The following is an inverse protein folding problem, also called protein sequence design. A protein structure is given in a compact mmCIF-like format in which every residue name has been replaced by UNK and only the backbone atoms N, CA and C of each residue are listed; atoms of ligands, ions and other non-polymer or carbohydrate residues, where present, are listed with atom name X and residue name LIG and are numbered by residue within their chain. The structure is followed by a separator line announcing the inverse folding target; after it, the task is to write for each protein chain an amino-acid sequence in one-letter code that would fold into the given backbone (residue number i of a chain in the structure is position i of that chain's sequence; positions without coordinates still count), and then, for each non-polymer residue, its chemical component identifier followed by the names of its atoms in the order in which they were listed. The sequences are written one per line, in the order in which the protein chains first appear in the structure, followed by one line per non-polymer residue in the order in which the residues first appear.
data_IF_060450744730
#
_entry.id   IF_060450744730
#
_cell.length_a   1.000
_cell.length_b   1.000
_cell.length_c   1.000
_cell.angle_alpha   90.00
_cell.angle_beta   90.00
_cell.angle_gamma   90.00
#
_symmetry.space_group_name_H-M   'P 1'
#
loop_
_entity.id
_entity.type
_entity.pdbx_description
1 polymer ?
#
# COMPACT_ATOMS: atom_id res chain seq x y z
N UNK A 1 8.73 16.86 0.95
CA UNK A 1 7.62 16.26 1.99
C UNK A 1 7.88 14.62 1.19
N UNK A 2 8.16 13.51 2.30
CA UNK A 2 7.89 12.12 1.35
C UNK A 2 6.94 11.85 1.01
N UNK A 3 6.36 10.57 0.07
CA UNK A 3 5.86 10.60 -0.81
C UNK A 3 5.31 8.50 -0.45
N UNK A 4 4.69 8.03 -1.13
CA UNK A 4 4.51 7.05 -1.46
C UNK A 4 2.96 7.12 -2.16
N UNK A 5 3.34 6.28 -3.46
CA UNK A 5 1.90 6.04 -3.83
C UNK A 5 1.45 4.26 -4.42
N UNK A 6 0.10 4.25 -4.02
CA UNK A 6 -0.39 3.03 -3.57
C UNK A 6 -0.89 2.59 -5.03
N UNK A 7 -1.17 2.83 -6.36
CA UNK A 7 -1.49 2.80 -7.30
C UNK A 7 -2.96 1.75 -7.07
N UNK A 8 -2.41 0.45 -7.63
CA UNK A 8 -3.00 -0.73 -7.62
C UNK A 8 -4.18 -0.89 -6.19
N UNK A 9 -3.11 -0.48 -4.86
CA UNK A 9 -4.30 -1.14 -3.74
C UNK A 9 -4.23 0.67 -3.15
N UNK A 10 -4.83 1.36 -4.12
CA UNK A 10 -5.32 3.05 -2.92
C UNK A 10 -6.63 2.81 -2.39
N UNK A 11 -7.30 1.95 -2.96
CA UNK A 11 -9.40 1.37 -2.23
C UNK A 11 -9.04 1.04 -1.16
N UNK A 12 -7.97 0.24 -1.13
CA UNK A 12 -7.56 -0.54 0.30
C UNK A 12 -6.80 0.20 1.29
N UNK A 13 -6.20 1.43 0.79
CA UNK A 13 -5.58 2.23 1.96
C UNK A 13 -6.54 3.30 2.39
N UNK A 14 -7.95 3.33 1.18
CA UNK A 14 -8.88 4.43 2.08
C UNK A 14 -10.19 3.67 2.64
N UNK A 15 -10.29 2.13 2.51
CA UNK A 15 -11.04 1.10 3.13
C UNK A 15 -10.73 1.40 4.92
N UNK A 16 -11.90 0.71 5.30
CA UNK A 16 -12.03 0.74 6.88
C UNK A 16 -12.69 -0.78 6.78
N UNK A 17 -12.73 -1.49 7.42
CA UNK A 17 -13.15 -2.57 7.81
C UNK A 17 -13.43 -2.91 9.35
N UNK A 18 -14.75 -2.90 9.94
CA UNK A 18 -15.19 -2.79 11.21
C UNK A 18 -14.12 -1.89 12.19
N UNK A 19 -14.19 -1.01 11.62
CA UNK A 19 -13.30 0.38 12.17
C UNK A 19 -12.24 0.74 12.03
N UNK A 20 -11.62 -0.43 11.43
CA UNK A 20 -10.45 -0.04 11.29
C UNK A 20 -9.56 -0.04 10.03
N UNK A 21 -8.41 0.48 9.66
CA UNK A 21 -7.27 0.63 8.71
C UNK A 21 -7.30 -0.68 8.33
N UNK A 22 -7.65 -1.08 6.81
CA UNK A 22 -7.56 -2.51 5.47
C UNK A 22 -6.24 -2.34 6.07
N UNK A 23 -5.48 -1.34 4.99
CA UNK A 23 -4.09 -1.42 4.75
C UNK A 23 -3.54 -0.31 5.44
N UNK A 24 -2.61 -1.36 6.23
CA UNK A 24 -1.33 -0.80 7.49
C UNK A 24 0.37 -1.24 6.69
N UNK A 25 0.16 -1.63 5.99
CA UNK A 25 1.51 -2.32 5.26
C UNK A 25 2.04 -1.70 3.70
N UNK A 26 3.19 -1.46 3.44
CA UNK A 26 3.38 -1.52 2.40
C UNK A 26 4.98 -2.08 1.93
N UNK A 27 4.93 -2.73 0.74
CA UNK A 27 6.46 -2.95 0.40
C UNK A 27 6.75 -2.31 -0.67
N UNK A 28 8.23 -1.56 -0.94
CA UNK A 28 9.05 -0.99 -2.21
C UNK A 28 10.36 -1.34 -2.59
N UNK A 29 10.28 -1.28 -3.92
CA UNK A 29 12.12 -1.37 -4.22
C UNK A 29 12.70 -0.01 -4.49
N UNK A 30 12.82 0.36 -3.53
CA UNK A 30 13.61 1.49 -3.09
C UNK A 30 15.24 1.42 -2.87
N UNK A 31 15.63 2.22 -3.20
CA UNK A 31 17.59 2.13 -2.70
C UNK A 31 17.37 2.81 -1.41
N UNK A 32 19.00 2.32 -0.90
CA UNK A 32 18.89 2.75 0.67
C UNK A 32 18.98 4.31 1.28
N UNK A 33 19.45 5.18 0.04
CA UNK A 33 19.22 6.63 0.57
C UNK A 33 17.74 6.83 0.79
N UNK A 34 17.31 6.44 -0.40
CA UNK A 34 15.75 7.19 0.00
C UNK A 34 14.97 6.31 0.92
N UNK A 35 15.16 4.72 0.99
CA UNK A 35 14.77 4.58 2.68
C UNK A 35 15.42 4.89 3.51
N UNK A 36 16.25 5.15 3.81
CA UNK A 36 16.44 5.49 5.11
C UNK A 36 15.75 7.07 5.73
N UNK A 37 14.67 7.76 4.54
CA UNK A 37 13.97 8.54 4.90
C UNK A 37 13.22 8.39 5.70
N UNK A 38 12.75 7.08 5.89
CA UNK A 38 11.30 6.64 6.25
C UNK A 38 11.43 5.92 7.68
N UNK A 39 11.48 7.13 8.73
CA UNK A 39 11.83 6.66 10.26
C UNK A 39 10.39 6.69 10.91
N UNK A 40 10.33 6.11 11.78
CA UNK A 40 9.21 6.16 12.59
C UNK A 40 8.87 7.22 12.90
N UNK A 41 7.40 7.36 13.07
CA UNK A 41 6.87 8.82 13.78
C UNK A 41 6.67 9.81 12.63
N UNK A 42 7.15 9.48 10.91
CA UNK A 42 7.36 10.16 10.20
C UNK A 42 6.06 10.64 9.58
N UNK A 43 5.87 11.63 9.26
CA UNK A 43 4.30 11.97 8.62
C UNK A 43 4.63 11.70 6.91
N UNK A 44 3.72 10.91 6.08
CA UNK A 44 4.09 10.45 4.76
C UNK A 44 2.77 10.75 4.28
N UNK A 45 2.95 11.13 2.47
CA UNK A 45 1.84 11.81 1.84
C UNK A 45 1.41 10.08 1.56
N UNK A 46 0.13 9.97 1.30
CA UNK A 46 -0.24 8.37 0.53
C UNK A 46 -0.82 9.15 -1.01
N UNK A 47 -0.78 8.61 -1.98
CA UNK A 47 -1.07 9.21 -3.26
C UNK A 47 -1.45 7.88 -3.96
N UNK A 48 -2.67 8.51 -5.08
CA UNK A 48 -3.00 7.34 -5.71
C UNK A 48 -2.54 6.47 -6.74
N UNK A 49 -1.45 7.71 -7.45
CA UNK A 49 -0.63 7.38 -8.07
C UNK A 49 0.82 8.66 -8.12
N UNK A 50 1.51 7.90 -8.84
CA UNK A 50 2.91 9.20 -8.74
C UNK A 50 2.31 10.14 -9.31
N UNK A 51 2.96 11.61 -8.43
CA UNK A 51 2.28 13.22 -8.85
C UNK A 51 3.06 13.13 -10.58
N UNK A 52 4.09 13.16 -10.56
CA UNK A 52 4.79 12.77 -12.62
C UNK A 52 3.49 12.57 -13.22
N UNK A 53 2.88 11.58 -12.74
CA UNK A 53 1.31 11.04 -13.83
C UNK A 53 0.37 12.05 -13.17
N UNK A 54 0.16 12.88 -12.63
CA UNK A 54 -1.09 13.83 -12.22
C UNK A 54 -1.64 13.21 -11.51
N UNK A 55 -1.06 12.36 -10.37
CA UNK A 55 -1.69 11.37 -9.50
C UNK A 55 -1.87 12.92 -8.43
N UNK A 56 -3.33 12.37 -7.21
CA UNK A 56 -3.64 13.21 -6.02
C UNK A 56 -3.01 12.24 -4.84
N UNK A 57 -2.99 13.53 -4.13
CA UNK A 57 -2.54 13.04 -2.24
C UNK A 57 -4.41 12.64 -1.94
N UNK A 58 -4.59 11.78 -1.68
CA UNK A 58 -5.30 10.93 -1.29
C UNK A 58 -5.53 10.58 0.30
N UNK A 59 -4.07 10.80 1.36
CA UNK A 59 -4.13 10.37 2.13
C UNK A 59 -2.59 10.78 3.10
N UNK A 60 -3.06 11.06 4.63
CA UNK A 60 -1.95 11.33 5.04
C UNK A 60 -1.55 10.22 6.24
N UNK A 61 -0.50 9.32 6.37
CA UNK A 61 0.17 8.11 6.70
C UNK A 61 0.97 8.45 7.75
N UNK A 62 1.45 7.89 8.85
CA UNK A 62 2.42 7.74 9.92
C UNK A 62 3.05 6.51 9.83
N UNK A 63 4.42 6.50 9.87
CA UNK A 63 5.08 5.65 10.20
C UNK A 63 5.07 5.04 11.02
N UNK A 64 5.04 3.62 11.45
CA UNK A 64 4.71 2.76 13.31
C UNK A 64 6.21 2.62 13.49
N UNK A 65 7.17 2.35 12.49
CA UNK A 65 8.75 1.71 12.67
C UNK A 65 9.61 2.29 11.45
N UNK A 66 10.63 2.12 11.38
CA UNK A 66 11.62 2.60 10.57
C UNK A 66 11.66 1.29 9.42
N UNK A 67 11.50 1.81 8.51
CA UNK A 67 11.50 0.93 7.27
C UNK A 67 12.48 -0.01 7.08
N UNK A 68 12.47 -1.10 7.08
CA UNK A 68 13.58 -2.26 6.93
C UNK A 68 13.22 -3.42 5.91
N UNK A 69 14.23 -4.23 5.61
CA UNK A 69 14.39 -5.05 4.63
C UNK A 69 13.78 -6.04 5.08
N UNK A 70 13.40 -6.81 3.93
CA UNK A 70 12.35 -8.22 4.15
C UNK A 70 12.42 -8.90 2.67
N UNK A 71 13.04 -10.68 3.06
CA UNK A 71 12.96 -10.73 1.76
C UNK A 71 11.49 -11.62 1.26
N UNK A 72 10.89 -11.28 -0.16
CA UNK A 72 9.67 -11.50 -0.59
C UNK A 72 8.83 -13.09 0.25
N UNK A 73 10.34 -13.98 -0.13
CA UNK A 73 9.92 -15.55 0.20
C UNK A 73 9.27 -15.32 1.62
N UNK A 74 10.02 -14.72 2.37
CA UNK A 74 9.75 -14.73 3.84
C UNK A 74 8.36 -14.12 4.73
N UNK A 75 7.84 -12.91 3.81
CA UNK A 75 6.43 -12.47 3.75
C UNK A 75 5.24 -13.03 4.37
N UNK A 76 4.79 -13.56 5.93
CA UNK A 76 4.20 -13.48 7.09
C UNK A 76 2.30 -13.49 6.48
N UNK A 77 2.03 -14.88 6.59
CA UNK A 77 0.40 -14.57 6.03
C UNK A 77 -0.51 -13.61 6.22
N UNK A 78 0.29 -12.98 7.51
CA UNK A 78 -0.95 -11.82 8.48
C UNK A 78 -0.73 -10.26 7.39
N UNK A 79 0.55 -10.51 6.55
CA UNK A 79 1.10 -9.38 5.55
C UNK A 79 -0.12 -9.42 4.09
N UNK A 80 -0.46 -10.69 4.32
CA UNK A 80 -1.56 -10.39 2.90
C UNK A 80 -2.69 -9.36 3.17
N UNK A 81 -3.30 -9.20 4.66
CA UNK A 81 -4.42 -8.61 5.02
C UNK A 81 -3.89 -7.46 5.01
N UNK A 82 -2.64 -7.50 5.75
CA UNK A 82 -1.57 -6.00 5.84
C UNK A 82 -1.58 -4.84 4.95
N UNK A 83 -1.33 -5.73 3.90
CA UNK A 83 -1.33 -4.98 2.46
C UNK A 83 -2.33 -4.62 1.94
N UNK A 84 -3.57 -5.11 2.23
CA UNK A 84 -5.23 -5.06 2.25
C UNK A 84 -5.49 -5.74 0.96
N UNK A 85 -5.18 -6.87 0.89
CA UNK A 85 -5.06 -7.98 -0.17
C UNK A 85 -6.41 -9.23 0.04
N UNK A 86 -6.36 -9.34 1.22
CA UNK A 86 -7.63 -10.15 1.66
C UNK A 86 -8.42 -9.19 1.46
N UNK A 87 -9.11 -7.89 1.82
CA UNK A 87 -10.03 -6.88 1.65
C UNK A 87 -10.40 -6.87 -0.22
N UNK A 88 -9.24 -6.60 -0.65
CA UNK A 88 -9.77 -6.36 -2.52
C UNK A 88 -10.18 -7.51 -2.50
N UNK A 89 -8.99 -8.88 -2.24
CA UNK A 89 -10.03 -10.27 -2.91
C UNK A 89 -11.66 -10.57 -2.23
N UNK A 90 -11.98 -10.16 -1.37
CA UNK A 90 -13.63 -9.87 -0.71
C UNK A 90 -14.16 -8.69 -1.67
N UNK A 91 -13.49 -7.72 -2.10
CA UNK A 91 -13.95 -7.13 -3.24
C UNK A 91 -14.40 -7.10 -4.53
N UNK A 92 -13.79 -8.56 -4.96
CA UNK A 92 -13.39 -8.64 -6.27
C UNK A 92 -12.31 -7.75 -7.25
N UNK A 93 -11.83 -7.20 -6.55
CA UNK A 93 -10.91 -6.55 -6.95
C UNK A 93 -9.61 -6.97 -7.43
N UNK A 94 -9.54 -6.74 -8.81
CA UNK A 94 -8.04 -7.63 -9.37
C UNK A 94 -7.16 -6.32 -9.26
N UNK A 95 -5.66 -7.00 -9.20
CA UNK A 95 -4.09 -6.43 -9.04
C UNK A 95 -3.43 -6.51 -10.70
N UNK A 96 -3.89 -5.42 -11.36
CA UNK A 96 -2.96 -5.43 -12.72
C UNK A 96 -3.91 -6.44 -13.85
N UNK A 97 -5.08 -7.10 -13.56
CA UNK A 97 -5.67 -8.20 -13.72
C UNK A 97 -5.66 -9.46 -13.17
N UNK A 98 -4.93 -9.48 -12.01
CA UNK A 98 -5.15 -10.54 -11.58
C UNK A 98 -5.35 -10.89 -10.14
N UNK A 99 -6.09 -11.87 -9.93
CA UNK A 99 -6.23 -11.98 -8.35
C UNK A 99 -5.14 -11.56 -7.21
N UNK A 100 -5.80 -11.42 -6.33
CA UNK A 100 -4.94 -11.05 -5.35
C UNK A 100 -4.27 -11.77 -4.36
N UNK A 101 -4.45 -12.94 -4.21
CA UNK A 101 -4.14 -14.29 -4.04
C UNK A 101 -2.90 -14.51 -4.84
N UNK A 102 -3.24 -14.87 -5.91
CA UNK A 102 -1.80 -15.46 -7.34
C UNK A 102 -1.18 -14.06 -7.58
N UNK A 103 -1.26 -13.23 -7.02
CA UNK A 103 -0.31 -11.52 -7.16
C UNK A 103 0.72 -11.80 -5.74
N UNK A 104 0.25 -12.58 -4.85
CA UNK A 104 1.17 -12.35 -3.60
C UNK A 104 1.55 -13.87 -3.52
N UNK A 105 1.01 -14.89 -4.08
CA UNK A 105 2.08 -16.37 -4.26
C UNK A 105 3.51 -15.73 -5.17
N UNK A 106 2.84 -15.58 -6.30
CA UNK A 106 4.27 -14.78 -7.21
C UNK A 106 4.80 -13.72 -7.13
N UNK A 107 4.83 -12.93 -5.60
CA UNK A 107 5.23 -11.85 -5.12
C UNK A 107 6.63 -12.87 -4.55
N UNK A 108 5.70 -13.71 -3.21
CA UNK A 108 7.19 -14.78 -2.61
C UNK A 108 7.39 -15.70 -3.45
N UNK A 109 7.41 -16.21 -4.44
CA UNK A 109 8.04 -16.54 -5.41
C UNK A 109 9.54 -16.58 -5.87
N UNK A 110 9.49 -15.12 -6.27
CA UNK A 110 10.23 -14.21 -6.65
C UNK A 110 11.92 -14.05 -5.78
N UNK A 111 11.23 -14.45 -4.89
CA UNK A 111 12.62 -14.23 -3.36
C UNK A 111 13.23 -12.95 -3.44
N UNK A 112 12.74 -10.87 -3.97
CA UNK A 112 13.21 -10.77 -3.61
C UNK A 112 13.46 -9.89 -2.39
N UNK A 113 14.64 -8.85 -2.25
CA UNK A 113 14.95 -8.15 -1.10
C UNK A 113 13.80 -6.96 -1.47
N UNK A 114 13.09 -6.37 -0.12
CA UNK A 114 12.54 -4.97 -0.27
C UNK A 114 12.26 -4.51 1.06
N UNK A 115 12.50 -2.92 0.73
CA UNK A 115 11.85 -2.13 2.11
C UNK A 115 10.23 -2.82 1.96
N UNK A 116 9.88 -3.14 3.64
CA UNK A 116 8.82 -2.84 4.22
C UNK A 116 8.87 -1.93 5.38
N UNK A 117 7.50 -0.95 5.06
CA UNK A 117 6.80 0.11 5.85
C UNK A 117 5.47 -0.31 6.30
N UNK A 118 5.69 -0.41 7.76
CA UNK A 118 4.42 -0.24 8.54
C UNK A 118 3.81 0.85 8.91
N UNK A 119 2.54 0.98 8.85
CA UNK A 119 2.25 2.88 8.89
C UNK A 119 0.55 2.51 9.46
N UNK A 120 -0.05 3.62 9.81
CA UNK A 120 -1.22 3.77 10.08
C UNK A 120 -1.81 5.15 9.61
N UNK A 121 -3.16 4.86 9.07
CA UNK A 121 -3.47 6.42 8.43
C UNK A 121 -3.95 7.48 9.46
N UNK A 122 -3.53 8.38 9.12
CA UNK A 122 -4.03 9.57 10.07
C UNK A 122 -5.32 10.47 9.59
N UNK A 123 -4.69 10.41 8.37
CA UNK A 123 -6.06 11.28 7.80
C UNK A 123 -6.54 10.90 6.54
N UNK A 124 -7.56 10.54 5.87
CA UNK A 124 -7.84 10.23 4.51
C UNK A 124 -8.65 11.38 3.65
N UNK A 125 -7.97 12.01 3.12
CA UNK A 125 -8.31 12.98 1.98
C UNK A 125 -9.59 13.45 1.26
N UNK A 126 -9.70 11.90 0.50
CA UNK A 126 -10.63 11.66 -0.51
C UNK A 126 -11.32 10.17 -0.20
N UNK A 127 -12.86 10.62 -0.56
CA UNK A 127 -14.27 9.83 0.22
C UNK A 127 -13.81 8.35 -0.05
N UNK A 128 -14.07 7.44 0.74
CA UNK A 128 -14.34 6.25 0.22
C UNK A 128 -15.14 5.68 -0.59
N UNK A 129 -14.35 5.38 -1.92
CA UNK A 129 -15.28 4.90 -3.30
C UNK A 129 -15.16 5.08 -4.34
N UNK A 130 -13.98 6.33 -4.20
CA UNK A 130 -13.74 6.88 -6.13
C UNK A 130 -13.33 6.16 -6.45
N UNK A 131 -11.77 5.24 -5.95
CA UNK A 131 -10.96 4.58 -6.77
C UNK A 131 -11.14 3.10 -6.98
N UNK A 132 -12.42 2.63 -6.85
CA UNK A 132 -12.70 1.23 -7.46
C UNK A 132 -11.51 1.11 -9.30
N UNK A 133 -11.09 0.24 -9.08
CA UNK A 133 -10.42 -0.40 -10.78
C UNK A 133 -11.27 -1.03 -11.29
N UNK A 134 -12.03 0.05 -12.73
CA UNK A 134 -12.54 0.10 -13.50
C UNK A 134 -13.11 1.02 -13.93
N UNK A 135 -13.58 2.19 -12.75
CA UNK A 135 -14.45 3.17 -13.58
C UNK A 135 -13.38 4.56 -13.62
N UNK A 136 -13.09 4.48 -14.71
CA UNK A 136 -12.93 5.81 -15.81
C UNK A 136 -13.21 6.97 -14.90
N UNK A 137 -13.29 7.79 -13.89
CA UNK A 137 -13.94 8.82 -14.17
C UNK A 137 -13.61 9.98 -14.71
N UNK A 138 -15.00 10.01 -15.51
CA UNK A 138 -14.73 10.80 -17.01
C UNK A 138 -14.83 12.67 -16.49
#
# INVERSE_FOLDING_TARGET
MLIISFAWTTAALLAVDDGLDVKTCTRRSWNDDYARMFKAGTQVQGWDRSPRFKGQQVAVISLVQDAYLERTSWMPDKDYKAEGLLWMEKQGIMIRGQHPREFWEQWKAKDEIVYVVRFQVLKRLAPVGVYLPGERVI
#
